data_IF_630154577728
#
_entry.id   IF_630154577728
#
_cell.length_a   1.000
_cell.length_b   1.000
_cell.length_c   1.000
_cell.angle_alpha   90.00
_cell.angle_beta   90.00
_cell.angle_gamma   90.00
#
_symmetry.space_group_name_H-M   'P 1'
#
loop_
_entity.id
_entity.type
_entity.pdbx_description
1 polymer ?
#
# COMPACT_ATOMS: atom_id res chain seq x y z
N UNK A 1 -14.80 5.41 -37.10
CA UNK A 1 -14.15 4.82 -36.38
C UNK A 1 -12.44 4.22 -36.09
N UNK A 2 -11.87 4.78 -36.10
CA UNK A 2 -9.93 4.51 -36.18
C UNK A 2 -9.65 4.75 -35.24
N UNK A 3 -9.56 4.06 -34.07
CA UNK A 3 -8.72 4.45 -32.53
C UNK A 3 -8.07 3.67 -31.92
N UNK A 4 -8.50 2.20 -32.72
CA UNK A 4 -8.11 1.02 -31.95
C UNK A 4 -6.31 0.48 -32.84
N UNK A 5 -6.05 1.23 -33.83
CA UNK A 5 -5.45 0.17 -34.96
C UNK A 5 -4.00 1.42 -34.73
N UNK A 6 -3.71 2.38 -33.58
CA UNK A 6 -3.06 2.85 -33.13
C UNK A 6 -2.29 2.09 -31.99
N UNK A 7 -3.31 1.58 -31.03
CA UNK A 7 -2.56 1.15 -29.88
C UNK A 7 -2.00 -0.25 -30.11
N UNK A 8 -2.25 -0.96 -30.78
CA UNK A 8 -1.15 -2.24 -31.79
C UNK A 8 -0.21 -1.76 -32.30
N UNK A 9 0.44 -0.90 -32.73
CA UNK A 9 1.86 -0.19 -33.35
C UNK A 9 1.98 0.05 -32.54
N UNK A 10 1.90 0.77 -31.47
CA UNK A 10 2.82 0.99 -30.06
C UNK A 10 3.48 0.08 -29.18
N UNK A 11 2.46 -0.91 -29.19
CA UNK A 11 2.40 -2.11 -28.31
C UNK A 11 3.24 -3.02 -29.07
N UNK A 12 3.63 -3.19 -30.33
CA UNK A 12 4.32 -3.95 -31.40
C UNK A 12 6.09 -3.41 -31.31
N UNK A 13 5.45 -2.14 -31.53
CA UNK A 13 7.04 -1.37 -31.49
C UNK A 13 8.24 -1.35 -30.39
N UNK A 14 7.35 -1.69 -28.84
CA UNK A 14 8.23 -1.48 -27.41
C UNK A 14 8.44 -3.16 -27.77
N UNK A 15 8.39 -3.89 -28.66
CA UNK A 15 8.98 -5.02 -28.33
C UNK A 15 10.49 -5.37 -28.74
N UNK A 16 11.11 -4.13 -29.98
CA UNK A 16 12.33 -3.95 -30.64
C UNK A 16 13.26 -3.12 -30.56
N UNK A 17 13.45 -2.98 -28.86
CA UNK A 17 14.43 -1.81 -28.72
C UNK A 17 15.28 -2.08 -27.37
N UNK A 18 15.29 -3.72 -27.26
CA UNK A 18 16.44 -4.25 -26.36
C UNK A 18 18.03 -3.84 -26.88
N UNK A 19 17.89 -1.98 -26.44
CA UNK A 19 19.24 -1.99 -26.66
C UNK A 19 20.04 -2.37 -25.36
N UNK A 20 20.98 -2.91 -24.75
CA UNK A 20 21.68 -3.60 -23.86
C UNK A 20 22.96 -2.18 -23.64
N UNK A 21 21.72 -1.61 -22.48
CA UNK A 21 22.36 -0.22 -22.14
C UNK A 21 23.08 -0.63 -21.01
N UNK A 22 24.69 -0.12 -21.03
CA UNK A 22 25.52 -0.75 -19.84
C UNK A 22 25.04 -0.40 -18.90
N UNK A 23 24.91 -1.28 -17.96
CA UNK A 23 24.26 -0.59 -16.49
C UNK A 23 25.38 -0.01 -15.62
N UNK A 24 25.28 1.24 -15.33
CA UNK A 24 25.92 2.66 -14.48
C UNK A 24 25.34 1.96 -13.02
N UNK A 25 26.02 1.31 -12.30
CA UNK A 25 25.10 1.22 -10.71
C UNK A 25 24.11 2.77 -10.42
N UNK A 26 23.32 2.85 -10.97
CA UNK A 26 22.31 4.26 -10.47
C UNK A 26 21.62 3.33 -9.25
N UNK A 27 21.68 3.82 -7.84
CA UNK A 27 21.67 3.83 -6.69
C UNK A 27 19.80 4.12 -6.88
N UNK A 28 19.44 3.30 -7.33
CA UNK A 28 17.71 2.97 -7.20
C UNK A 28 17.54 3.65 -5.58
N UNK A 29 17.16 4.90 -5.66
CA UNK A 29 16.38 5.28 -4.09
C UNK A 29 15.37 4.08 -3.50
N UNK A 30 15.78 3.11 -2.65
CA UNK A 30 14.80 2.35 -1.74
C UNK A 30 13.70 3.12 -1.69
N UNK A 31 12.73 2.91 -2.46
CA UNK A 31 11.45 3.77 -1.92
C UNK A 31 10.57 2.56 -1.21
N UNK A 32 10.57 2.40 -0.47
CA UNK A 32 9.69 1.48 0.83
C UNK A 32 8.60 2.27 0.28
N UNK A 33 7.87 1.81 -0.64
CA UNK A 33 6.43 2.04 -0.62
C UNK A 33 5.38 2.38 0.00
N UNK A 34 4.46 2.72 1.07
CA UNK A 34 3.39 2.89 1.95
C UNK A 34 2.65 1.63 1.90
N UNK A 35 2.50 0.67 2.41
CA UNK A 35 1.82 -0.57 2.78
C UNK A 35 0.09 0.00 3.59
N UNK A 36 -0.75 -0.10 2.87
CA UNK A 36 -1.68 0.23 3.50
C UNK A 36 -2.85 -1.34 3.73
N UNK A 37 -3.31 -1.34 4.93
CA UNK A 37 -3.81 -2.75 5.39
C UNK A 37 -5.28 -1.90 6.21
N UNK A 38 -6.53 -1.97 4.88
CA UNK A 38 -7.86 -2.02 5.18
C UNK A 38 -8.32 -2.87 6.78
N UNK A 39 -8.65 -2.55 7.91
CA UNK A 39 -8.86 -3.45 8.87
C UNK A 39 -10.54 -3.33 9.30
N UNK A 40 -11.37 -3.51 9.24
CA UNK A 40 -12.90 -3.67 9.92
C UNK A 40 -13.17 -4.49 11.13
N UNK A 41 -13.41 -3.87 12.26
CA UNK A 41 -13.69 -3.85 13.28
C UNK A 41 -14.83 -4.71 14.22
N UNK A 42 -14.84 -6.26 14.42
CA UNK A 42 -16.46 -6.15 15.00
C UNK A 42 -16.53 -5.93 16.34
N UNK A 43 -18.37 -6.03 16.30
CA UNK A 43 -18.93 -5.41 17.43
C UNK A 43 -18.78 -5.90 18.58
N UNK A 44 -17.94 -5.37 20.22
CA UNK A 44 -17.58 -6.47 20.63
C UNK A 44 -16.27 -5.60 21.00
N UNK A 45 -15.31 -5.76 20.00
CA UNK A 45 -13.93 -6.15 20.13
C UNK A 45 -13.28 -4.73 19.99
N UNK A 46 -12.30 -5.02 20.67
CA UNK A 46 -11.19 -3.82 21.41
C UNK A 46 -10.36 -3.26 20.68
N UNK A 47 -10.45 -2.04 19.79
CA UNK A 47 -9.80 -1.15 19.03
C UNK A 47 -8.18 -1.79 19.23
N UNK A 48 -7.69 -1.32 20.41
CA UNK A 48 -6.44 -1.20 20.72
C UNK A 48 -5.82 -2.41 20.26
N UNK A 49 -6.34 -3.38 21.13
CA UNK A 49 -5.88 -4.50 20.62
C UNK A 49 -5.86 -5.49 19.54
N UNK A 50 -6.40 -5.04 18.50
CA UNK A 50 -6.73 -5.85 17.15
C UNK A 50 -5.87 -4.98 16.59
N UNK A 51 -5.51 -3.49 17.01
CA UNK A 51 -4.30 -2.88 15.91
C UNK A 51 -3.03 -3.50 16.53
N UNK A 52 -2.64 -3.92 17.69
CA UNK A 52 -1.40 -4.79 18.33
C UNK A 52 -1.40 -6.17 17.11
N UNK A 53 -2.50 -7.02 17.29
CA UNK A 53 -2.32 -8.28 16.90
C UNK A 53 -1.95 -8.27 15.37
N UNK A 54 -2.53 -6.89 14.81
CA UNK A 54 -2.49 -6.95 12.77
C UNK A 54 -0.60 -6.47 12.85
N UNK A 55 -0.10 -5.72 13.72
CA UNK A 55 1.44 -5.13 14.11
C UNK A 55 2.33 -6.61 13.69
N UNK A 56 1.33 -7.69 14.63
CA UNK A 56 2.27 -8.54 14.90
C UNK A 56 2.62 -9.88 13.72
N UNK A 57 1.01 -10.21 13.07
CA UNK A 57 0.94 -10.69 12.33
C UNK A 57 1.88 -10.51 10.89
N UNK A 58 1.57 -8.95 10.98
CA UNK A 58 2.47 -8.44 9.45
C UNK A 58 4.01 -8.33 9.85
N UNK A 59 4.54 -8.27 10.80
CA UNK A 59 5.95 -7.86 11.81
C UNK A 59 6.29 -6.96 11.28
N UNK A 60 5.34 -5.92 11.88
CA UNK A 60 6.28 -4.73 11.96
C UNK A 60 6.18 -4.13 13.32
N UNK A 61 7.12 -2.99 12.78
CA UNK A 61 7.34 -2.37 14.49
C UNK A 61 6.60 -0.81 14.46
N UNK A 62 6.34 -0.59 13.33
CA UNK A 62 4.97 0.92 13.62
C UNK A 62 4.62 0.94 12.24
N UNK A 63 3.60 1.42 13.06
CA UNK A 63 2.14 1.96 11.81
C UNK A 63 2.04 2.97 12.08
N UNK A 64 1.03 3.97 11.06
CA UNK A 64 0.19 5.40 11.55
C UNK A 64 -1.03 5.02 10.89
N UNK A 65 -2.28 5.44 11.46
CA UNK A 65 -3.69 5.66 11.08
C UNK A 65 -4.13 6.09 10.21
N UNK A 66 -4.19 6.29 8.56
CA UNK A 66 -4.89 7.25 7.95
C UNK A 66 -5.64 7.72 7.93
N UNK A 67 -6.47 6.60 8.30
CA UNK A 67 -8.65 7.02 8.61
C UNK A 67 -8.86 5.83 9.40
N UNK A 68 -9.70 6.20 10.78
CA UNK A 68 -10.62 5.48 11.48
C UNK A 68 -11.99 6.27 11.92
N UNK A 69 -12.97 5.41 11.24
CA UNK A 69 -14.03 6.13 11.01
C UNK A 69 -15.23 4.15 11.95
N UNK A 70 -16.07 4.85 12.76
CA UNK A 70 -16.91 3.78 13.20
C UNK A 70 -17.92 4.50 14.89
N UNK A 71 -18.06 3.65 15.56
CA UNK A 71 -18.80 3.81 16.81
C UNK A 71 -18.13 3.15 17.31
N UNK A 72 -17.70 3.66 18.80
CA UNK A 72 -17.85 2.37 19.71
C UNK A 72 -18.56 2.74 20.98
N UNK A 73 -18.81 1.36 21.52
CA UNK A 73 -19.73 1.46 22.85
C UNK A 73 -19.49 1.96 24.05
N UNK A 74 -18.00 1.28 24.19
CA UNK A 74 -17.30 2.02 25.08
C UNK A 74 -15.35 2.52 24.81
N UNK A 75 -15.47 3.41 25.80
CA UNK A 75 -14.14 4.42 25.05
C UNK A 75 -13.48 5.54 26.14
N UNK A 76 -12.32 4.64 26.71
CA UNK A 76 -11.12 5.28 27.76
C UNK A 76 -10.49 6.35 27.23
N UNK A 77 -10.97 7.42 27.23
CA UNK A 77 -9.70 9.01 27.16
C UNK A 77 -9.11 9.50 28.07
N UNK A 78 -7.74 8.97 27.95
CA UNK A 78 -6.34 9.71 28.80
C UNK A 78 -6.44 11.06 28.94
N UNK A 79 -7.41 12.27 29.52
CA UNK A 79 -7.10 13.43 29.80
C UNK A 79 -5.95 14.11 30.69
N UNK A 80 -4.98 13.89 29.81
CA UNK A 80 -3.19 14.49 30.08
C UNK A 80 -3.59 15.95 30.48
#
# INVERSE_FOLDING_TARGET
MPVITNTINSILARKHKMKTQKRTPHQVPTSTGIRCYPLRIGPGIELISTIHELMEDIGVQSLFILSCIGTLSECSLNSH
#
